data_IF_908226220685
#
_entry.id   IF_908226220685
#
_cell.length_a   1.000
_cell.length_b   1.000
_cell.length_c   1.000
_cell.angle_alpha   90.00
_cell.angle_beta   90.00
_cell.angle_gamma   90.00
#
_symmetry.space_group_name_H-M   'P 1'
#
loop_
_entity.id
_entity.type
_entity.pdbx_description
1 polymer ?
#
# COMPACT_ATOMS: atom_id res chain seq x y z
N UNK A 1 -3.78 -21.67 -5.84
CA UNK A 1 -2.72 -20.80 -7.16
C UNK A 1 -2.01 -22.46 -7.91
N UNK A 2 -1.21 -23.02 -7.63
CA UNK A 2 -0.79 -24.03 -7.62
C UNK A 2 -1.40 -24.77 -8.75
N UNK A 3 -2.65 -25.24 -8.50
CA UNK A 3 -3.19 -26.05 -9.90
C UNK A 3 -3.52 -25.20 -10.75
N UNK A 4 -3.99 -23.80 -10.69
CA UNK A 4 -3.94 -22.71 -12.20
C UNK A 4 -2.65 -22.62 -12.94
N UNK A 5 -1.68 -22.44 -12.02
CA UNK A 5 -0.61 -22.54 -12.52
C UNK A 5 -0.29 -23.33 -13.32
N UNK A 6 -0.22 -24.81 -12.94
CA UNK A 6 0.30 -26.12 -13.89
C UNK A 6 -0.79 -26.73 -14.70
N UNK A 7 -1.47 -26.06 -15.06
CA UNK A 7 -2.56 -25.60 -16.21
C UNK A 7 -1.67 -25.08 -17.27
N UNK A 8 -0.75 -23.89 -17.04
CA UNK A 8 -0.43 -23.15 -18.18
C UNK A 8 1.18 -23.07 -17.94
N UNK A 9 1.78 -24.31 -17.34
CA UNK A 9 2.96 -24.52 -17.41
C UNK A 9 3.39 -25.79 -18.76
N UNK A 10 4.57 -25.60 -18.80
CA UNK A 10 4.67 -26.37 -19.94
C UNK A 10 5.85 -27.29 -19.17
N UNK A 11 6.03 -29.10 -20.17
CA UNK A 11 7.37 -29.81 -19.47
C UNK A 11 8.25 -28.83 -20.06
N UNK A 12 9.41 -28.94 -19.39
CA UNK A 12 10.74 -29.24 -18.99
C UNK A 12 11.52 -29.60 -18.27
N UNK A 13 11.79 -30.76 -18.73
CA UNK A 13 12.66 -31.95 -18.27
C UNK A 13 14.22 -31.10 -17.85
N UNK A 14 14.56 -31.24 -16.99
CA UNK A 14 15.90 -31.33 -16.44
C UNK A 14 16.75 -32.50 -16.13
N UNK A 15 17.86 -32.16 -16.02
CA UNK A 15 18.67 -33.69 -15.76
C UNK A 15 18.79 -34.10 -14.13
N UNK A 16 18.20 -33.04 -13.26
CA UNK A 16 18.30 -33.03 -12.17
C UNK A 16 16.83 -33.17 -11.80
N UNK A 17 15.69 -33.12 -12.83
CA UNK A 17 14.53 -32.92 -12.04
C UNK A 17 13.43 -33.52 -13.83
N UNK A 18 13.23 -34.93 -14.09
CA UNK A 18 12.29 -35.01 -14.88
C UNK A 18 11.29 -34.37 -15.22
N UNK A 19 10.38 -34.29 -14.14
CA UNK A 19 9.14 -33.49 -13.82
C UNK A 19 9.13 -31.95 -14.10
N UNK A 20 10.35 -31.52 -14.04
CA UNK A 20 10.36 -29.86 -14.30
C UNK A 20 9.24 -29.44 -14.95
N UNK A 21 9.08 -28.43 -14.89
CA UNK A 21 7.76 -27.56 -15.65
C UNK A 21 8.45 -25.80 -15.69
N UNK A 22 8.11 -25.77 -17.10
CA UNK A 22 8.59 -24.10 -17.03
C UNK A 22 7.59 -23.30 -17.37
N UNK A 23 7.08 -22.24 -16.88
CA UNK A 23 6.21 -20.72 -16.54
C UNK A 23 6.30 -19.87 -17.70
N UNK A 24 5.79 -19.19 -18.45
CA UNK A 24 6.30 -17.80 -18.47
C UNK A 24 6.67 -17.18 -17.72
N UNK A 25 8.11 -16.13 -18.09
CA UNK A 25 8.64 -15.38 -16.94
C UNK A 25 7.68 -14.37 -16.14
N UNK A 26 6.35 -13.20 -16.53
CA UNK A 26 5.74 -12.91 -15.71
C UNK A 26 5.28 -13.65 -14.51
N UNK A 27 4.70 -15.09 -15.19
CA UNK A 27 3.91 -15.97 -14.50
C UNK A 27 5.10 -16.81 -13.46
N UNK A 28 6.28 -17.16 -13.72
CA UNK A 28 7.20 -17.65 -13.16
C UNK A 28 7.50 -16.60 -11.51
N UNK A 29 7.78 -15.49 -12.24
CA UNK A 29 8.32 -14.08 -11.28
C UNK A 29 7.14 -14.00 -10.14
N UNK A 30 5.61 -14.05 -10.52
CA UNK A 30 4.67 -13.68 -9.89
C UNK A 30 4.44 -14.80 -8.72
N UNK A 31 4.80 -16.13 -9.42
CA UNK A 31 4.45 -17.49 -8.25
C UNK A 31 5.82 -17.16 -7.21
N UNK A 32 7.13 -17.43 -7.55
CA UNK A 32 8.24 -17.07 -6.49
C UNK A 32 8.13 -16.15 -5.96
N UNK A 33 7.55 -14.91 -6.36
CA UNK A 33 7.62 -13.64 -4.95
C UNK A 33 5.97 -14.16 -4.38
N UNK A 34 5.07 -14.90 -4.35
CA UNK A 34 3.76 -15.16 -3.72
C UNK A 34 4.14 -16.05 -3.10
N UNK A 35 5.11 -17.90 -3.45
CA UNK A 35 5.55 -18.61 -2.97
C UNK A 35 6.48 -18.23 -1.96
N UNK A 36 7.50 -17.34 -1.67
CA UNK A 36 8.21 -16.74 -0.65
C UNK A 36 7.79 -16.16 0.43
N UNK A 37 6.40 -15.28 -0.02
CA UNK A 37 5.48 -14.58 0.98
C UNK A 37 5.02 -15.53 1.69
N UNK A 38 4.21 -16.98 1.18
CA UNK A 38 3.27 -17.77 1.89
C UNK A 38 4.35 -18.74 3.13
N UNK A 39 5.78 -18.36 2.76
CA UNK A 39 6.37 -18.85 3.28
C UNK A 39 6.62 -18.68 4.79
N UNK A 40 7.40 -17.15 4.25
CA UNK A 40 7.65 -16.10 5.42
C UNK A 40 6.66 -15.17 5.94
N UNK A 41 5.92 -13.86 5.09
CA UNK A 41 5.13 -13.12 5.73
C UNK A 41 3.78 -13.19 5.97
N UNK A 42 3.01 -14.34 5.21
CA UNK A 42 2.13 -14.94 5.90
C UNK A 42 1.65 -15.72 7.12
N UNK A 43 2.92 -16.47 7.89
CA UNK A 43 2.49 -16.92 8.84
C UNK A 43 2.82 -15.60 9.72
N UNK A 44 4.16 -14.73 9.45
CA UNK A 44 4.53 -13.60 10.16
C UNK A 44 3.29 -12.34 10.43
N UNK A 45 2.02 -12.39 9.40
CA UNK A 45 1.08 -11.72 9.20
C UNK A 45 0.01 -12.15 10.37
N UNK A 46 -0.29 -13.47 9.86
CA UNK A 46 -1.08 -14.09 10.78
C UNK A 46 -0.74 -14.46 12.22
N UNK A 47 0.37 -13.80 12.68
CA UNK A 47 0.86 -14.02 14.26
C UNK A 47 0.63 -12.53 14.45
N UNK A 48 0.75 -11.29 13.78
CA UNK A 48 0.78 -10.04 14.29
C UNK A 48 -1.09 -9.69 14.12
N UNK A 49 -1.73 -10.36 13.42
CA UNK A 49 -3.16 -10.19 13.20
C UNK A 49 -3.60 -9.27 12.20
N UNK A 50 -2.66 -9.42 11.10
CA UNK A 50 -3.04 -8.48 9.81
C UNK A 50 -3.91 -8.65 9.08
N UNK A 51 -4.86 -8.06 8.41
CA UNK A 51 -6.06 -8.52 7.99
C UNK A 51 -5.59 -9.46 6.71
N UNK A 52 -6.09 -10.34 6.15
CA UNK A 52 -6.14 -11.57 5.42
C UNK A 52 -7.30 -11.31 4.35
N UNK A 53 -8.24 -10.55 4.50
CA UNK A 53 -9.17 -10.40 3.21
C UNK A 53 -9.50 -8.49 3.64
N UNK A 54 -9.80 -8.17 2.13
CA UNK A 54 -10.37 -6.73 2.23
C UNK A 54 -11.51 -6.26 1.58
N UNK A 55 -12.21 -6.05 2.97
CA UNK A 55 -13.61 -5.34 2.57
C UNK A 55 -14.05 -4.40 1.74
N UNK A 56 -13.86 -4.46 0.06
CA UNK A 56 -13.95 -2.88 -0.44
C UNK A 56 -14.88 -2.03 0.36
N UNK A 57 -16.22 -2.07 0.86
CA UNK A 57 -17.31 -1.73 1.18
C UNK A 57 -16.89 -0.67 2.65
N UNK A 58 -16.15 -1.88 3.54
CA UNK A 58 -16.29 -1.31 4.57
C UNK A 58 -14.61 -0.31 4.50
N UNK A 59 -13.75 -0.92 3.69
CA UNK A 59 -12.67 0.14 3.35
C UNK A 59 -13.28 1.22 3.37
N UNK A 60 -13.87 1.44 2.05
CA UNK A 60 -14.31 2.68 1.67
C UNK A 60 -14.94 3.62 2.70
N UNK A 61 -15.82 2.91 3.57
CA UNK A 61 -16.70 3.76 4.10
C UNK A 61 -16.12 4.17 5.89
N UNK A 62 -14.85 3.43 5.63
CA UNK A 62 -13.44 3.74 7.26
C UNK A 62 -13.13 5.17 6.50
N UNK A 63 -12.60 4.90 5.16
CA UNK A 63 -11.68 5.96 4.78
C UNK A 63 -12.64 7.72 4.69
N UNK A 64 -14.39 7.21 4.29
CA UNK A 64 -14.79 8.29 4.32
C UNK A 64 -14.96 9.10 5.73
N UNK A 65 -15.53 8.11 6.45
CA UNK A 65 -14.73 8.73 8.09
C UNK A 65 -13.92 9.11 8.91
N UNK A 66 -12.41 9.18 8.15
CA UNK A 66 -11.36 10.12 7.97
C UNK A 66 -11.53 11.50 7.66
N UNK A 67 -12.70 11.89 6.74
CA UNK A 67 -12.66 12.82 5.93
C UNK A 67 -12.26 13.91 7.16
N UNK A 68 -12.65 14.10 8.39
CA UNK A 68 -12.36 15.42 9.40
C UNK A 68 -10.88 15.51 9.51
N UNK A 69 -10.11 14.36 9.86
CA UNK A 69 -8.71 14.13 10.76
C UNK A 69 -7.77 14.44 8.95
N UNK A 70 -8.19 14.22 8.12
CA UNK A 70 -7.59 14.34 6.36
C UNK A 70 -7.67 15.52 6.21
N UNK A 71 -9.02 16.29 6.81
CA UNK A 71 -9.25 17.88 6.77
C UNK A 71 -8.35 18.74 7.58
N UNK A 72 -8.05 18.30 8.91
CA UNK A 72 -7.54 18.78 9.76
C UNK A 72 -5.56 18.87 9.23
N UNK A 73 -5.32 17.57 8.50
CA UNK A 73 -3.98 17.88 8.00
C UNK A 73 -3.83 18.87 6.67
N UNK A 74 -5.00 18.82 6.34
CA UNK A 74 -4.90 19.83 4.76
C UNK A 74 -4.87 21.18 5.49
N UNK A 75 -5.29 22.26 6.78
CA UNK A 75 -5.51 22.94 7.35
C UNK A 75 -4.10 22.99 7.57
N UNK A 76 -3.70 22.09 8.14
CA UNK A 76 -2.25 21.80 9.00
C UNK A 76 -1.42 20.91 8.87
N UNK A 77 -0.21 21.18 7.42
CA UNK A 77 0.18 20.02 7.40
C UNK A 77 1.49 19.95 8.28
N UNK A 78 1.50 21.06 8.89
CA UNK A 78 2.75 19.87 9.67
C UNK A 78 2.53 18.72 11.12
N UNK A 79 1.16 18.69 10.96
CA UNK A 79 0.44 17.64 11.82
C UNK A 79 1.01 16.31 10.76
N UNK A 80 1.41 16.29 9.55
CA UNK A 80 1.17 15.35 8.41
C UNK A 80 3.22 14.67 8.65
N UNK A 81 3.07 13.20 9.07
CA UNK A 81 3.73 12.71 9.31
C UNK A 81 4.88 12.74 7.59
N UNK A 82 4.22 12.62 6.53
CA UNK A 82 4.77 12.04 5.58
C UNK A 82 5.15 13.39 5.10
N UNK A 83 3.82 14.52 4.53
CA UNK A 83 4.58 15.87 3.84
C UNK A 83 5.71 16.42 5.25
N UNK A 84 5.55 16.76 6.50
CA UNK A 84 6.85 16.66 7.13
C UNK A 84 8.26 16.03 6.79
N UNK A 85 8.12 14.59 6.24
CA UNK A 85 9.15 14.14 6.22
C UNK A 85 9.85 14.64 4.68
N UNK A 86 8.78 15.31 3.76
CA UNK A 86 9.51 15.59 2.41
C UNK A 86 9.75 17.07 2.99
N UNK A 87 8.66 17.34 3.41
CA UNK A 87 9.55 19.29 3.61
C UNK A 87 10.93 19.20 4.31
N UNK A 88 11.29 18.33 5.30
CA UNK A 88 12.84 18.45 5.80
C UNK A 88 13.53 18.39 4.88
N UNK A 89 13.45 16.86 4.11
CA UNK A 89 13.71 16.61 2.99
C UNK A 89 14.47 17.92 1.92
N UNK A 90 13.46 18.94 1.93
CA UNK A 90 13.57 19.64 0.92
C UNK A 90 14.24 20.71 1.04
N UNK A 91 14.20 21.41 2.63
CA UNK A 91 15.08 21.74 3.29
C UNK A 91 16.53 21.58 2.85
N UNK A 92 16.99 19.96 3.55
CA UNK A 92 17.97 20.04 3.72
C UNK A 92 18.96 19.55 2.27
N UNK A 93 18.00 19.04 1.15
CA UNK A 93 18.63 18.69 -0.38
C UNK A 93 18.31 19.42 -1.79
N UNK A 94 17.31 20.74 -0.93
CA UNK A 94 16.17 21.63 -2.17
C UNK A 94 15.13 20.80 -2.59
N UNK A 95 14.32 21.35 -3.27
CA UNK A 95 13.25 21.25 -3.88
C UNK A 95 13.65 20.13 -4.84
N UNK A 96 14.15 20.04 -5.91
CA UNK A 96 14.62 19.00 -6.93
C UNK A 96 14.47 17.78 -5.98
N UNK A 97 15.01 17.52 -4.88
CA UNK A 97 14.95 16.27 -3.91
C UNK A 97 14.10 15.30 -3.68
N UNK A 98 12.73 16.23 -4.03
CA UNK A 98 11.10 16.03 -3.59
C UNK A 98 10.19 16.10 -5.21
N UNK A 99 10.65 17.09 -5.84
CA UNK A 99 9.86 16.81 -7.00
C UNK A 99 10.51 16.06 -8.32
N UNK A 100 11.68 15.83 -8.30
CA UNK A 100 12.60 15.26 -9.44
C UNK A 100 12.52 13.99 -9.43
N UNK A 101 12.10 13.19 -10.44
CA UNK A 101 12.53 11.53 -10.42
C UNK A 101 13.19 10.77 -9.90
N UNK A 102 14.29 10.85 -9.19
CA UNK A 102 14.95 10.68 -8.36
C UNK A 102 14.49 10.64 -6.53
N UNK A 103 13.69 12.08 -6.61
CA UNK A 103 12.63 11.79 -5.29
C UNK A 103 11.80 11.51 -5.29
N UNK A 104 10.96 11.32 -6.51
CA UNK A 104 10.09 10.36 -6.61
C UNK A 104 10.33 9.12 -6.37
N UNK A 105 11.10 8.22 -7.22
CA UNK A 105 11.50 6.98 -6.33
C UNK A 105 12.28 6.45 -4.80
N UNK A 106 12.75 8.15 -4.29
CA UNK A 106 13.83 7.63 -3.36
C UNK A 106 12.23 7.77 -1.99
N UNK A 107 11.18 8.30 -2.56
CA UNK A 107 9.72 8.65 -1.83
C UNK A 107 8.50 7.30 -1.83
N UNK A 108 9.28 6.50 -3.01
CA UNK A 108 8.09 5.55 -3.68
C UNK A 108 7.60 4.73 -2.15
N UNK A 109 8.87 3.99 -1.70
CA UNK A 109 9.07 2.68 -0.81
C UNK A 109 8.06 3.56 0.83
N UNK A 110 8.32 4.75 0.46
CA UNK A 110 8.04 5.61 2.08
C UNK A 110 6.42 5.99 2.10
N UNK A 111 5.91 6.05 0.76
CA UNK A 111 4.34 6.31 0.37
C UNK A 111 3.62 5.09 0.19
N UNK A 112 3.98 4.05 1.33
CA UNK A 112 3.19 2.84 0.77
C UNK A 112 1.68 2.45 1.64
N UNK A 113 0.67 1.88 1.33
CA UNK A 113 -0.33 2.06 2.55
C UNK A 113 -0.17 0.21 3.27
N UNK A 114 1.05 -0.24 3.57
CA UNK A 114 1.14 -1.02 4.18
C UNK A 114 0.86 -2.28 3.49
N UNK A 115 -0.12 -3.14 4.97
CA UNK A 115 -0.92 -4.15 4.65
C UNK A 115 -1.83 -4.01 3.90
N UNK A 116 -2.52 -2.75 3.83
CA UNK A 116 -3.78 -3.06 2.75
C UNK A 116 -3.45 -2.91 1.11
N UNK A 117 -2.21 -3.46 0.64
CA UNK A 117 -1.64 -3.34 -0.46
C UNK A 117 -1.80 -2.46 -1.60
N UNK A 118 -1.50 -2.90 -2.52
CA UNK A 118 -2.19 -1.82 -3.94
C UNK A 118 -3.50 -2.05 -4.31
N UNK A 119 -4.32 -3.02 -4.25
CA UNK A 119 -5.87 -2.67 -3.98
C UNK A 119 -6.66 -1.61 -2.60
N UNK A 120 -5.86 -2.00 -1.82
CA UNK A 120 -6.35 -0.81 -0.79
C UNK A 120 -5.87 0.28 -1.14
N UNK A 121 -5.00 0.46 -1.69
CA UNK A 121 -4.49 1.67 -1.90
C UNK A 121 -5.00 2.44 -3.03
N UNK A 122 -5.95 1.56 -3.99
CA UNK A 122 -6.80 2.11 -5.01
C UNK A 122 -7.79 2.53 -4.43
N UNK A 123 -8.47 1.60 -3.54
CA UNK A 123 -9.60 1.97 -2.78
C UNK A 123 -9.54 3.49 -2.08
N UNK A 124 -8.32 3.56 -1.53
CA UNK A 124 -8.26 4.83 -0.86
C UNK A 124 -8.23 5.99 -1.63
N UNK A 125 -7.39 5.98 -2.38
CA UNK A 125 -7.28 6.91 -4.03
C UNK A 125 -8.11 7.35 -4.40
N UNK A 126 -9.63 6.09 -4.55
CA UNK A 126 -10.63 6.95 -5.39
C UNK A 126 -11.46 7.32 -3.97
N UNK A 127 -11.40 6.96 -2.93
CA UNK A 127 -12.24 7.72 -1.96
C UNK A 127 -11.85 9.27 -1.50
N UNK A 128 -10.43 9.25 -1.58
CA UNK A 128 -10.17 10.78 -1.28
C UNK A 128 -9.98 11.34 -2.69
N UNK A 129 -10.01 10.74 -3.82
CA UNK A 129 -10.48 12.00 -4.64
C UNK A 129 -11.90 12.34 -4.74
N UNK A 130 -12.95 11.67 -4.35
CA UNK A 130 -14.27 12.20 -3.95
C UNK A 130 -14.61 12.86 -2.67
N UNK A 131 -13.61 13.04 -1.85
CA UNK A 131 -13.64 13.65 -0.78
C UNK A 131 -13.52 14.80 -0.83
N UNK A 132 -12.42 15.13 -1.73
CA UNK A 132 -11.23 16.13 -1.99
C UNK A 132 -11.11 16.91 -3.68
N UNK A 133 -12.04 16.21 -4.45
CA UNK A 133 -11.88 17.09 -5.69
C UNK A 133 -10.91 17.95 -6.19
N UNK A 134 -10.54 19.19 -5.38
CA UNK A 134 -10.10 20.48 -5.58
C UNK A 134 -9.08 20.46 -4.43
N UNK A 135 -7.52 20.51 -4.53
CA UNK A 135 -6.55 20.51 -3.59
C UNK A 135 -6.33 21.84 -3.79
N UNK A 136 -5.73 22.91 -3.29
CA UNK A 136 -5.57 24.18 -3.25
C UNK A 136 -4.39 24.29 -3.45
N UNK A 137 -3.37 24.42 -4.11
CA UNK A 137 -1.82 25.06 -4.21
C UNK A 137 -1.15 25.39 -3.20
N UNK A 138 -1.89 26.22 -2.36
CA UNK A 138 -1.21 26.95 -1.21
C UNK A 138 -0.98 25.63 0.34
N UNK A 139 -1.89 24.85 0.32
CA UNK A 139 -1.56 23.78 0.98
C UNK A 139 -0.39 22.93 0.77
N UNK A 140 -0.40 22.32 -0.50
CA UNK A 140 0.17 21.17 -1.08
C UNK A 140 2.04 22.07 -1.35
N UNK A 141 2.02 22.92 -1.40
CA UNK A 141 3.14 23.61 -1.80
C UNK A 141 4.55 22.69 -1.01
N UNK A 142 5.64 22.43 -1.46
CA UNK A 142 6.14 22.61 -2.93
C UNK A 142 5.44 21.42 -4.29
N UNK A 143 4.87 20.30 -3.61
CA UNK A 143 4.48 19.61 -4.35
C UNK A 143 3.58 20.02 -5.35
N UNK A 144 3.26 19.26 -6.43
CA UNK A 144 2.35 19.27 -7.10
C UNK A 144 0.84 18.90 -6.52
N UNK A 145 -0.08 19.08 -7.04
CA UNK A 145 -1.44 18.45 -6.05
C UNK A 145 -1.42 16.84 -6.40
N UNK A 146 -1.13 16.55 -7.27
CA UNK A 146 -0.96 15.52 -7.62
C UNK A 146 0.12 14.26 -6.99
N UNK A 147 1.13 14.63 -6.65
CA UNK A 147 1.93 14.23 -5.74
C UNK A 147 2.02 14.21 -4.24
N UNK A 148 0.74 15.34 -3.70
CA UNK A 148 0.14 15.07 -2.91
C UNK A 148 -0.65 14.64 -2.33
N UNK A 149 -1.68 13.70 -3.33
CA UNK A 149 -2.25 13.05 -2.70
C UNK A 149 -2.01 11.66 -2.82
N UNK A 150 -1.05 11.31 -3.82
CA UNK A 150 -0.24 10.05 -3.33
C UNK A 150 0.89 9.87 -2.87
N UNK A 151 1.55 10.94 -2.17
CA UNK A 151 2.84 10.93 -1.60
C UNK A 151 2.33 10.83 -0.14
N UNK A 152 1.60 12.24 -0.14
CA UNK A 152 1.16 12.63 1.63
C UNK A 152 -0.41 11.53 2.00
N UNK A 153 -1.50 12.36 1.09
CA UNK A 153 -3.01 11.83 1.70
C UNK A 153 -2.75 10.44 1.39
N UNK A 154 -2.57 9.45 0.60
CA UNK A 154 -3.21 8.47 0.82
C UNK A 154 -2.29 7.72 1.85
N UNK A 155 -1.24 7.68 1.73
CA UNK A 155 -0.22 7.47 3.14
C UNK A 155 -0.76 7.53 4.16
N UNK A 156 -1.30 8.92 4.68
CA UNK A 156 -1.53 9.20 5.72
C UNK A 156 -3.03 8.68 6.34
N UNK A 157 -4.30 8.41 4.87
CA UNK A 157 -5.21 7.92 5.56
C UNK A 157 -4.72 6.21 5.54
N UNK A 158 -3.71 5.51 5.44
CA UNK A 158 -3.65 4.29 4.83
C UNK A 158 -2.83 4.48 6.82
N UNK A 159 -1.73 5.42 7.20
CA UNK A 159 -1.13 5.25 8.53
C UNK A 159 -2.68 5.42 9.36
N UNK A 160 -3.72 6.52 9.36
CA UNK A 160 -4.86 6.33 10.16
C UNK A 160 -5.80 5.31 10.59
N UNK A 161 -6.37 4.38 9.21
CA UNK A 161 -6.24 3.17 9.19
C UNK A 161 -5.55 1.97 10.16
N UNK A 162 -4.36 2.59 9.93
CA UNK A 162 -3.56 1.22 10.68
C UNK A 162 -3.51 1.80 11.89
N UNK A 163 -3.77 2.65 12.37
CA UNK A 163 -3.56 3.03 13.79
C UNK A 163 -5.19 2.81 14.54
N UNK A 164 -6.17 3.10 13.32
CA UNK A 164 -7.42 2.41 14.18
C UNK A 164 -7.55 1.25 14.32
N UNK A 165 -7.28 0.20 13.06
CA UNK A 165 -7.12 -1.43 13.39
C UNK A 165 -6.21 -1.79 15.02
N UNK A 166 -5.43 -1.46 14.67
CA UNK A 166 -4.47 -1.74 16.01
C UNK A 166 -4.92 -1.26 17.51
N UNK A 167 -5.68 0.42 17.50
CA UNK A 167 -6.34 -0.13 18.62
C UNK A 167 -7.46 -0.38 19.01
N UNK A 168 -8.14 -0.75 18.16
CA UNK A 168 -9.32 -2.01 18.40
C UNK A 168 -8.62 -3.09 18.65
N UNK A 169 -7.63 -3.62 18.13
CA UNK A 169 -7.25 -4.74 18.25
C UNK A 169 -6.79 -5.02 19.51
N UNK A 170 -5.74 -4.20 19.76
CA UNK A 170 -4.83 -4.02 21.10
C UNK A 170 -5.98 -3.68 22.29
N UNK A 171 -6.89 -3.18 22.18
CA UNK A 171 -7.89 -2.67 22.83
C UNK A 171 -7.18 -1.51 24.01
N UNK A 172 -6.35 -0.91 23.45
CA UNK A 172 -5.39 0.42 24.06
C UNK A 172 -5.29 1.68 22.93
N UNK A 173 -4.78 2.37 23.20
CA UNK A 173 -4.02 3.73 22.24
C UNK A 173 -2.80 3.55 22.20
N UNK A 174 -2.67 3.15 20.88
CA UNK A 174 -1.76 2.91 20.15
C UNK A 174 -1.61 4.48 19.22
N UNK A 175 -0.11 4.85 18.74
CA UNK A 175 0.35 6.30 18.65
C UNK A 175 0.27 6.46 17.22
N UNK A 176 0.67 7.35 16.25
CA UNK A 176 0.93 7.36 14.84
C UNK A 176 2.14 6.90 14.72
N UNK A 177 3.66 7.20 15.68
CA UNK A 177 4.61 6.63 15.89
C UNK A 177 4.88 4.64 15.40
N UNK A 178 3.71 4.40 16.66
CA UNK A 178 3.62 2.95 16.51
C UNK A 178 2.85 2.29 15.17
N UNK A 179 2.22 3.13 14.89
CA UNK A 179 0.79 2.98 13.55
C UNK A 179 2.31 3.08 12.41
N UNK A 180 3.19 3.96 12.43
CA UNK A 180 4.09 3.95 10.78
C UNK A 180 4.79 2.83 10.92
N UNK A 181 5.68 2.24 12.33
CA UNK A 181 6.65 0.74 12.06
C UNK A 181 5.67 -0.35 11.72
N UNK A 182 3.95 -0.22 12.00
CA UNK A 182 3.57 -1.03 11.42
C UNK A 182 3.29 -1.20 10.21
N UNK A 183 2.91 0.06 9.26
CA UNK A 183 2.71 0.08 8.58
C UNK A 183 4.08 0.21 7.54
N UNK A 184 5.14 0.40 7.60
CA UNK A 184 6.22 0.05 6.74
C UNK A 184 6.75 -1.69 6.99
N UNK A 185 6.28 -1.64 7.98
CA UNK A 185 6.80 -3.73 8.29
C UNK A 185 5.67 -4.31 7.80
N UNK A 186 4.57 -3.89 7.18
CA UNK A 186 3.43 -4.79 6.30
C UNK A 186 3.47 -4.20 5.14
N UNK A 187 4.20 -3.82 4.05
CA UNK A 187 4.00 -3.24 3.18
C UNK A 187 4.49 -4.50 2.04
N UNK A 188 5.61 -4.98 2.34
CA UNK A 188 5.63 -6.22 1.73
C UNK A 188 4.46 -7.63 1.63
N UNK A 189 3.99 -7.48 2.75
CA UNK A 189 2.80 -8.57 3.25
C UNK A 189 1.80 -7.85 2.18
N UNK A 190 1.09 -6.67 1.96
CA UNK A 190 -0.04 -5.89 1.23
C UNK A 190 0.33 -5.66 -0.05
N UNK A 191 1.89 -6.01 -0.57
CA UNK A 191 1.60 -6.33 -2.07
C UNK A 191 1.72 -7.88 -2.42
N UNK A 192 1.73 -8.24 -2.08
CA UNK A 192 1.70 -9.95 -1.90
C UNK A 192 0.13 -10.59 -1.59
N UNK A 193 -0.27 -10.32 -0.95
CA UNK A 193 -1.73 -10.14 -0.31
C UNK A 193 -2.92 -10.30 -0.89
N UNK A 194 -2.62 -8.49 -1.39
CA UNK A 194 -3.72 -7.66 -2.27
C UNK A 194 -2.85 -7.11 -3.00
N UNK A 195 -2.15 -7.47 -4.08
CA UNK A 195 -2.06 -7.42 -5.84
C UNK A 195 -3.05 -6.54 -6.53
N UNK A 196 -3.01 -5.51 -7.27
CA UNK A 196 -3.96 -5.38 -8.35
C UNK A 196 -3.62 -6.55 -9.39
N UNK A 197 -5.01 -6.86 -9.58
CA UNK A 197 -4.87 -8.30 -10.40
C UNK A 197 -5.01 -7.45 -11.98
N UNK A 198 -4.17 -7.46 -12.65
CA UNK A 198 -4.57 -6.68 -13.90
C UNK A 198 -6.13 -7.26 -14.70
N UNK A 199 -6.63 -6.97 -15.22
CA UNK A 199 -8.15 -7.61 -15.06
C UNK A 199 -8.53 -8.24 -16.15
N UNK A 200 -8.75 -9.65 -15.55
CA UNK A 200 -8.64 -11.34 -16.22
C UNK A 200 -8.77 -12.15 -14.72
N UNK A 201 -10.26 -11.71 -14.08
CA UNK A 201 -10.34 -12.79 -13.51
C UNK A 201 -11.53 -12.12 -12.14
N UNK A 202 -11.93 -10.70 -12.59
CA UNK A 202 -13.42 -10.78 -11.46
C UNK A 202 -14.58 -11.53 -12.69
N UNK A 203 -14.10 -12.95 -12.37
CA UNK A 203 -15.41 -14.09 -13.11
C UNK A 203 -16.58 -13.39 -11.25
N UNK A 204 -17.53 -12.93 -11.91
CA UNK A 204 -18.34 -12.85 -11.11
C UNK A 204 -18.83 -13.88 -10.46
N UNK A 205 -18.71 -14.47 -9.18
CA UNK A 205 -19.65 -15.55 -8.48
C UNK A 205 -21.03 -14.88 -8.93
N UNK A 206 -21.54 -15.05 -9.58
CA UNK A 206 -23.43 -15.43 -9.55
C UNK A 206 -23.40 -16.49 -9.15
#
# INVERSE_FOLDING_TARGET
MLSKLRTKAQPDPRYGNPFGLKLDMGQFISFCVRHAAEIEEFPKAKKLGWPTKLDDRELTARVRNLKPKLQELLDDPSLGVFFEALRRRARDLGSNAITGIGGHWATFKDASTGYYGEQGSAIITQVIFDLFPALTSINTAPLSNIDYYFRVLVPEAALFLVQEDLTQRLECYVTREQALVVLRASTAYGLTAFPITDGLGKEREE
#
